data_IF_073945739689
#
_entry.id   IF_073945739689
#
_cell.length_a   1.000
_cell.length_b   1.000
_cell.length_c   1.000
_cell.angle_alpha   90.00
_cell.angle_beta   90.00
_cell.angle_gamma   90.00
#
_symmetry.space_group_name_H-M   'P 1'
#
loop_
_entity.id
_entity.type
_entity.pdbx_description
1 polymer ?
#
# COMPACT_ATOMS: atom_id res chain seq x y z
N UNK A 1 6.82 -12.85 -0.38
CA UNK A 1 8.12 -12.48 -0.38
C UNK A 1 9.16 -13.82 -1.30
N UNK A 2 8.70 -14.60 -1.70
CA UNK A 2 9.54 -15.57 -2.58
C UNK A 2 10.36 -15.14 -3.98
N UNK A 3 9.26 -14.23 -4.69
CA UNK A 3 9.96 -13.36 -5.32
C UNK A 3 10.91 -12.65 -5.23
N UNK A 4 10.92 -12.19 -4.40
CA UNK A 4 12.48 -10.81 -3.57
C UNK A 4 13.18 -11.97 -3.26
N UNK A 5 13.31 -13.28 -2.89
CA UNK A 5 14.16 -14.29 -2.40
C UNK A 5 15.05 -15.02 -3.65
N UNK A 6 14.28 -14.94 -4.85
CA UNK A 6 15.01 -15.44 -6.41
C UNK A 6 15.59 -14.78 -6.76
N UNK A 7 15.02 -13.11 -6.79
CA UNK A 7 15.67 -11.82 -7.92
C UNK A 7 15.45 -10.99 -6.89
N UNK A 8 16.67 -10.88 -5.90
CA UNK A 8 16.95 -10.03 -5.22
C UNK A 8 17.22 -8.49 -6.13
N UNK A 9 17.71 -8.53 -7.13
CA UNK A 9 18.21 -7.20 -7.41
C UNK A 9 17.44 -6.65 -8.76
N UNK A 10 16.14 -7.50 -8.83
CA UNK A 10 15.16 -6.79 -9.55
C UNK A 10 14.13 -5.64 -8.32
N UNK A 11 13.90 -4.35 -9.24
CA UNK A 11 12.42 -3.34 -8.63
C UNK A 11 11.93 -3.93 -8.68
N UNK A 12 10.90 -4.87 -7.35
CA UNK A 12 9.15 -4.70 -7.58
C UNK A 12 8.24 -4.00 -7.31
N UNK A 13 7.30 -3.97 -8.33
CA UNK A 13 6.48 -3.01 -8.12
C UNK A 13 5.27 -3.77 -7.57
N UNK A 14 4.22 -2.65 -6.46
CA UNK A 14 2.53 -3.01 -6.98
C UNK A 14 2.85 -4.31 -5.31
N UNK A 15 1.86 -5.46 -5.63
CA UNK A 15 1.54 -6.34 -4.59
C UNK A 15 0.75 -5.92 -3.52
N UNK A 16 0.38 -5.02 -3.06
CA UNK A 16 -0.73 -4.50 -2.55
C UNK A 16 -2.72 -5.28 -2.79
N UNK A 17 -2.99 -5.68 -1.90
CA UNK A 17 -3.91 -6.32 -2.61
C UNK A 17 -5.15 -5.08 -2.10
N UNK A 18 -5.84 -5.13 -3.89
CA UNK A 18 -6.91 -3.76 -3.92
C UNK A 18 -8.22 -4.11 -3.80
N UNK A 19 -8.33 -5.00 -2.75
CA UNK A 19 -10.05 -5.48 -2.63
C UNK A 19 -9.62 -4.54 -0.98
N UNK A 20 -8.46 -4.57 -0.47
CA UNK A 20 -8.54 -3.81 0.82
C UNK A 20 -8.80 -2.54 0.67
N UNK A 21 -9.29 -1.68 -0.53
CA UNK A 21 -9.71 -0.72 -0.36
C UNK A 21 -11.67 -0.51 -0.59
N UNK A 22 -11.84 -2.06 -0.81
CA UNK A 22 -13.64 -2.20 -1.03
C UNK A 22 -13.84 -1.53 -0.04
N UNK A 23 -15.39 -1.17 0.25
CA UNK A 23 -16.50 -0.95 0.90
C UNK A 23 -16.61 -2.00 2.22
N UNK A 24 -16.44 -1.74 3.49
CA UNK A 24 -16.50 -2.97 4.24
C UNK A 24 -15.43 -3.77 4.14
N UNK A 25 -13.71 -3.58 3.96
CA UNK A 25 -12.63 -3.88 3.86
C UNK A 25 -11.47 -3.33 4.71
N UNK A 26 -12.06 -1.94 5.01
CA UNK A 26 -11.28 -1.13 5.59
C UNK A 26 -10.15 -1.71 6.60
N UNK A 27 -10.72 -2.35 7.60
CA UNK A 27 -10.02 -3.12 8.38
C UNK A 27 -9.04 -4.11 8.21
N UNK A 28 -8.52 -3.94 6.71
CA UNK A 28 -7.47 -5.00 6.00
C UNK A 28 -6.27 -4.28 6.06
N UNK A 29 -6.73 -2.60 5.36
CA UNK A 29 -5.56 -1.46 4.97
C UNK A 29 -4.53 -1.76 5.63
N UNK A 30 -4.40 -1.82 7.03
CA UNK A 30 -3.49 -2.17 7.64
C UNK A 30 -2.56 -3.07 8.19
N UNK A 31 -3.02 -4.14 7.67
CA UNK A 31 -2.80 -5.81 8.35
C UNK A 31 -1.57 -5.79 6.42
N UNK A 32 -2.51 -5.40 5.92
CA UNK A 32 -2.27 -5.26 4.06
C UNK A 32 -0.59 -4.90 3.82
N UNK A 33 -0.61 -3.10 4.22
CA UNK A 33 0.48 -2.66 4.64
C UNK A 33 1.70 -3.17 5.31
N UNK A 34 1.23 -3.13 6.87
CA UNK A 34 2.20 -3.36 7.70
C UNK A 34 2.96 -4.60 7.74
N UNK A 35 2.40 -5.90 6.68
CA UNK A 35 2.89 -7.42 6.66
C UNK A 35 3.74 -7.27 5.79
N UNK A 36 3.51 -5.94 4.51
CA UNK A 36 4.36 -6.26 3.33
C UNK A 36 5.38 -5.28 3.00
N UNK A 37 4.94 -3.93 3.44
CA UNK A 37 5.90 -2.62 3.04
C UNK A 37 6.77 -2.29 4.00
N UNK A 38 6.65 -2.17 5.00
CA UNK A 38 8.04 -2.19 5.95
C UNK A 38 9.61 -3.13 5.55
N UNK A 39 9.09 -4.66 5.44
CA UNK A 39 9.62 -5.68 5.27
C UNK A 39 10.71 -5.45 3.92
N UNK A 40 10.15 -5.29 2.84
CA UNK A 40 10.08 -5.10 1.57
C UNK A 40 11.20 -3.77 1.05
N UNK A 41 10.75 -2.41 1.77
CA UNK A 41 11.35 -1.53 1.51
C UNK A 41 12.96 -1.86 2.38
N UNK A 42 12.55 -2.44 3.64
CA UNK A 42 14.54 -2.75 4.14
C UNK A 42 15.07 -3.52 3.45
N UNK A 43 14.69 -4.41 2.67
CA UNK A 43 15.25 -4.79 1.74
C UNK A 43 15.54 -4.32 0.66
N UNK A 44 14.93 -3.03 0.14
CA UNK A 44 15.22 -2.20 -1.24
C UNK A 44 14.99 -2.62 -2.43
N UNK A 45 15.35 -1.47 -3.23
CA UNK A 45 14.37 -1.92 -4.64
C UNK A 45 12.79 -2.23 -4.95
N UNK A 46 12.08 -1.85 -4.06
CA UNK A 46 10.66 -1.93 -3.74
C UNK A 46 9.90 -0.73 -4.06
N UNK A 47 8.68 -0.62 -5.32
CA UNK A 47 7.73 0.35 -5.47
C UNK A 47 6.89 -0.15 -4.50
N UNK A 48 6.32 0.26 -3.96
CA UNK A 48 4.85 -0.17 -3.65
C UNK A 48 4.03 0.44 -4.33
N UNK A 49 2.50 -0.31 -4.49
CA UNK A 49 1.37 -0.03 -5.34
C UNK A 49 0.03 -1.06 -5.07
N UNK A 50 -1.04 -0.95 -5.69
CA UNK A 50 -1.76 -1.31 -5.75
C UNK A 50 -1.17 -3.09 -6.36
N UNK A 51 -1.75 -4.38 -6.86
CA UNK A 51 -1.65 -5.11 -7.36
C UNK A 51 -2.35 -5.43 -8.68
N UNK A 52 -3.42 -4.36 -8.84
CA UNK A 52 -3.77 -4.33 -9.86
C UNK A 52 -4.76 -2.48 -9.70
N UNK A 53 -5.63 -2.40 -10.88
CA UNK A 53 -6.66 -1.08 -10.76
C UNK A 53 -7.55 -1.18 -10.03
N UNK A 54 -7.83 0.08 -8.77
CA UNK A 54 -9.07 0.13 -8.27
C UNK A 54 -10.53 -0.65 -8.95
N UNK A 55 -11.25 -1.17 -7.98
CA UNK A 55 -12.06 -2.20 -8.19
C UNK A 55 -13.46 -0.50 -8.25
N UNK A 56 -14.38 -0.79 -8.63
CA UNK A 56 -15.49 0.23 -8.93
C UNK A 56 -16.37 0.24 -7.16
N UNK A 57 -15.89 -1.11 -6.08
CA UNK A 57 -16.13 -0.99 -4.90
C UNK A 57 -15.75 0.00 -3.84
N UNK A 58 -14.75 0.38 -4.58
CA UNK A 58 -13.78 1.33 -3.32
C UNK A 58 -14.07 2.60 -2.81
N UNK A 59 -14.28 2.54 -1.86
CA UNK A 59 -14.40 4.17 -1.11
C UNK A 59 -13.49 5.40 -1.36
N UNK A 60 -14.19 6.46 -1.52
CA UNK A 60 -12.36 7.61 -1.55
C UNK A 60 -12.07 7.43 0.29
N UNK A 61 -13.02 7.36 1.02
CA UNK A 61 -11.91 7.31 2.61
C UNK A 61 -11.40 5.82 2.64
N UNK A 62 -11.77 4.89 2.33
CA UNK A 62 -10.65 3.63 2.44
C UNK A 62 -9.54 4.32 1.54
N UNK A 63 -9.65 4.62 0.40
CA UNK A 63 -8.80 4.82 -0.41
C UNK A 63 -7.46 5.97 0.66
N UNK A 64 -8.25 7.01 1.20
CA UNK A 64 -7.76 8.16 1.56
C UNK A 64 -6.84 7.48 2.57
N UNK A 65 -7.29 6.15 3.88
CA UNK A 65 -6.44 5.90 4.58
C UNK A 65 -5.15 4.93 4.41
N UNK A 66 -5.64 3.98 3.27
CA UNK A 66 -4.61 3.13 2.43
C UNK A 66 -3.78 3.70 1.94
N UNK A 67 -3.56 5.50 1.30
CA UNK A 67 -2.70 6.28 1.10
C UNK A 67 -1.73 6.97 1.97
N UNK A 68 -2.86 7.34 3.28
CA UNK A 68 -2.06 8.10 4.32
C UNK A 68 -1.22 7.28 4.83
N UNK A 69 -1.58 5.68 5.55
CA UNK A 69 -0.30 4.76 5.73
C UNK A 69 0.32 4.27 4.87
N UNK A 70 0.43 4.32 3.87
CA UNK A 70 1.51 4.06 2.66
C UNK A 70 2.21 5.51 2.45
N UNK A 71 1.79 6.44 2.57
CA UNK A 71 3.09 7.53 2.73
C UNK A 71 3.91 7.67 3.75
N UNK A 72 2.93 7.50 5.36
CA UNK A 72 3.62 7.24 6.86
C UNK A 72 4.66 6.23 6.51
N UNK A 73 4.44 4.99 6.26
CA UNK A 73 5.53 3.93 6.13
C UNK A 73 6.47 3.96 4.89
N UNK A 74 6.17 4.49 4.09
CA UNK A 74 7.22 4.71 3.13
C UNK A 74 8.56 6.03 2.93
N UNK A 75 7.71 6.99 4.37
CA UNK A 75 8.69 8.34 4.73
C UNK A 75 8.69 9.39 3.97
N UNK A 76 8.02 9.07 2.71
CA UNK A 76 8.23 9.97 1.65
C UNK A 76 8.00 11.56 1.82
N UNK A 77 8.88 12.08 1.42
CA UNK A 77 8.51 13.68 1.83
C UNK A 77 7.88 14.55 1.20
N UNK A 78 7.09 14.19 -0.27
CA UNK A 78 6.88 14.84 -1.57
C UNK A 78 4.65 14.40 -1.58
N UNK A 79 4.52 13.51 -0.79
CA UNK A 79 3.47 13.13 -1.36
C UNK A 79 2.25 14.21 -0.69
N UNK A 80 1.63 14.65 -1.37
CA UNK A 80 0.29 15.65 -1.87
C UNK A 80 -1.34 14.87 -1.76
N UNK A 81 -1.84 14.27 -1.55
CA UNK A 81 -3.24 13.91 -1.36
C UNK A 81 -4.40 14.10 -0.30
N UNK A 82 -5.38 13.88 -0.67
CA UNK A 82 -6.34 14.21 0.21
C UNK A 82 -6.73 12.93 1.69
N UNK A 83 -6.67 13.85 3.24
CA UNK A 83 -6.53 12.83 3.61
C UNK A 83 -7.80 13.17 4.60
N UNK A 84 -8.50 12.06 5.45
CA UNK A 84 -9.29 11.88 6.02
C UNK A 84 -8.58 12.87 7.64
N UNK A 85 -9.91 13.91 7.58
CA UNK A 85 -9.36 15.06 8.91
C UNK A 85 -10.05 14.06 9.99
N UNK A 86 -9.18 14.10 11.15
CA UNK A 86 -9.76 13.26 12.73
C UNK A 86 -10.85 14.13 12.75
N UNK A 87 -12.32 13.38 12.58
CA UNK A 87 -13.23 14.43 13.55
C UNK A 87 -13.10 14.85 14.86
#
# INVERSE_FOLDING_TARGET
>A
FELRRRHGEFILMGWLEKESVNEGNEDRIAREILSKVPPLLEQGRYFPNGDHGLQPLVTFPALCMFMTLLHEVTGNPEGEFPRMRPA
#
